data_IF_723217556646
#
_entry.id   IF_723217556646
#
_cell.length_a   1.000
_cell.length_b   1.000
_cell.length_c   1.000
_cell.angle_alpha   90.00
_cell.angle_beta   90.00
_cell.angle_gamma   90.00
#
_symmetry.space_group_name_H-M   'P 1'
#
loop_
_entity.id
_entity.type
_entity.pdbx_description
1 polymer ?
#
# COMPACT_ATOMS: atom_id res chain seq x y z
N UNK A 1 -3.41 1.68 15.63
CA UNK A 1 -3.73 0.46 14.75
C UNK A 1 -1.90 0.35 13.98
N UNK A 2 -1.83 -1.16 13.82
CA UNK A 2 -0.60 -1.42 13.21
C UNK A 2 -1.01 -1.64 11.54
N UNK A 3 0.17 -2.22 10.83
CA UNK A 3 0.63 -2.02 10.10
C UNK A 3 -0.40 -3.07 8.69
N UNK A 4 -0.34 -4.49 9.79
CA UNK A 4 -1.37 -5.62 9.48
C UNK A 4 -2.72 -5.25 9.51
N UNK A 5 -3.03 -4.01 10.68
CA UNK A 5 -4.36 -4.05 10.48
C UNK A 5 -5.37 -3.16 9.00
N UNK A 6 -4.51 -2.76 8.01
CA UNK A 6 -4.88 -2.29 7.04
C UNK A 6 -5.64 -2.86 6.04
N UNK A 7 -4.98 -3.90 5.97
CA UNK A 7 -5.23 -5.15 5.31
C UNK A 7 -6.46 -5.40 5.67
N UNK A 8 -6.35 -5.81 7.10
CA UNK A 8 -7.77 -6.51 7.82
C UNK A 8 -8.27 -5.69 7.15
N UNK A 9 -8.46 -4.53 7.57
CA UNK A 9 -10.08 -3.25 7.28
C UNK A 9 -10.54 -3.14 6.47
N UNK A 10 -9.80 -3.19 5.10
CA UNK A 10 -10.25 -3.40 3.83
C UNK A 10 -10.51 -4.56 3.05
N UNK A 11 -10.21 -5.66 3.62
CA UNK A 11 -10.79 -7.30 3.38
C UNK A 11 -9.80 -8.10 2.67
N UNK A 12 -10.61 -9.11 2.92
CA UNK A 12 -9.94 -10.37 2.30
C UNK A 12 -9.86 -10.18 0.27
N UNK A 13 -11.08 -9.66 0.34
CA UNK A 13 -11.09 -9.56 -1.28
C UNK A 13 -10.30 -8.46 -1.81
N UNK A 14 -10.16 -7.23 -1.16
CA UNK A 14 -9.28 -5.92 -1.42
C UNK A 14 -7.89 -6.66 -1.55
N UNK A 15 -7.33 -7.33 -0.12
CA UNK A 15 -6.37 -7.68 -0.84
C UNK A 15 -5.89 -8.61 -1.78
N UNK A 16 -6.46 -9.57 -1.75
CA UNK A 16 -6.42 -10.79 -3.38
C UNK A 16 -6.11 -9.24 -4.76
N UNK A 17 -7.16 -7.81 -4.88
CA UNK A 17 -6.74 -7.43 -5.77
C UNK A 17 -5.59 -6.61 -5.63
N UNK A 18 -4.95 -6.13 -3.85
CA UNK A 18 -3.74 -5.77 -3.90
C UNK A 18 -2.47 -6.75 -4.43
N UNK A 19 -2.77 -8.05 -4.35
CA UNK A 19 -1.67 -8.85 -4.70
C UNK A 19 -1.50 -9.04 -6.54
N UNK A 20 -3.13 -9.04 -7.18
CA UNK A 20 -3.17 -8.94 -8.71
C UNK A 20 -2.32 -7.57 -9.01
N UNK A 21 -1.87 -6.59 -8.07
CA UNK A 21 -1.76 -5.27 -8.66
C UNK A 21 -0.26 -4.80 -8.57
N UNK A 22 0.56 -6.14 -8.12
CA UNK A 22 1.66 -6.40 -7.77
C UNK A 22 2.62 -6.78 -9.80
N UNK A 23 3.53 -6.16 -10.04
CA UNK A 23 4.25 -6.16 -10.74
C UNK A 23 5.61 -6.75 -10.66
N UNK A 24 5.82 -7.93 -10.93
CA UNK A 24 7.19 -8.58 -10.59
C UNK A 24 8.53 -7.98 -11.42
N UNK A 25 8.33 -7.06 -12.53
CA UNK A 25 9.23 -6.46 -13.10
C UNK A 25 9.57 -5.06 -12.47
N UNK A 26 8.53 -4.66 -11.84
CA UNK A 26 9.02 -3.55 -10.84
C UNK A 26 9.36 -3.86 -9.89
N UNK A 27 9.00 -4.85 -9.05
CA UNK A 27 10.05 -6.11 -7.76
C UNK A 27 11.37 -5.76 -8.38
N UNK A 28 11.57 -6.15 -9.49
CA UNK A 28 13.17 -6.44 -9.87
C UNK A 28 13.93 -5.27 -10.15
N UNK A 29 13.29 -4.33 -10.18
CA UNK A 29 13.18 -3.38 -10.66
C UNK A 29 14.01 -2.36 -9.31
N UNK A 30 13.39 -2.44 -8.40
CA UNK A 30 13.10 -2.01 -6.93
C UNK A 30 14.20 -2.99 -5.58
N UNK A 31 14.92 -3.92 -6.38
CA UNK A 31 15.37 -5.07 -5.63
C UNK A 31 14.71 -5.61 -4.57
N UNK A 32 13.13 -5.57 -4.29
CA UNK A 32 12.52 -6.49 -3.90
C UNK A 32 11.77 -7.77 -4.00
N UNK A 33 12.27 -8.32 -5.31
CA UNK A 33 12.23 -9.62 -5.63
C UNK A 33 12.55 -10.67 -4.93
N UNK A 34 13.51 -11.09 -5.11
CA UNK A 34 14.26 -12.21 -3.92
C UNK A 34 14.10 -11.68 -2.25
N UNK A 35 13.89 -10.47 -1.78
CA UNK A 35 13.18 -10.34 -0.18
C UNK A 35 12.05 -11.09 -0.22
N UNK A 36 10.62 -10.77 -1.53
CA UNK A 36 9.87 -11.29 -1.76
C UNK A 36 9.57 -12.70 -1.59
N UNK A 37 10.56 -13.32 -2.31
CA UNK A 37 10.98 -14.94 -3.18
C UNK A 37 10.44 -15.00 -1.83
N UNK A 38 11.90 -15.09 -1.17
CA UNK A 38 12.13 -15.64 0.48
C UNK A 38 11.35 -15.31 1.64
N UNK A 39 10.42 -14.54 1.71
CA UNK A 39 9.64 -14.22 2.51
C UNK A 39 8.27 -14.92 2.54
N UNK A 40 8.28 -15.66 1.35
CA UNK A 40 6.96 -16.28 0.93
C UNK A 40 7.38 -17.68 0.85
N UNK A 41 8.51 -17.80 1.14
CA UNK A 41 9.39 -18.90 0.98
C UNK A 41 8.87 -19.98 0.15
N UNK A 42 9.01 -19.29 -1.65
CA UNK A 42 8.69 -19.91 -2.42
C UNK A 42 10.07 -20.23 -3.36
N UNK A 43 9.97 -21.17 -4.10
CA UNK A 43 11.13 -21.80 -5.34
C UNK A 43 11.72 -20.70 -6.15
N UNK A 44 10.42 -20.12 -6.71
CA UNK A 44 10.20 -19.29 -7.97
C UNK A 44 8.91 -18.22 -7.59
N UNK A 45 9.52 -17.24 -7.79
CA UNK A 45 8.39 -16.24 -7.57
C UNK A 45 7.25 -15.77 -9.27
N UNK A 46 6.41 -15.74 -9.28
CA UNK A 46 5.57 -15.50 -10.51
C UNK A 46 4.06 -15.21 -9.95
N UNK A 47 3.42 -14.70 -10.46
CA UNK A 47 2.01 -13.73 -10.23
C UNK A 47 1.16 -14.97 -10.28
N UNK A 48 1.10 -16.28 -10.46
CA UNK A 48 0.56 -17.66 -10.04
C UNK A 48 0.81 -18.16 -9.18
N UNK A 49 2.08 -18.12 -8.59
CA UNK A 49 2.65 -18.36 -7.03
C UNK A 49 2.05 -17.25 -6.26
N UNK A 50 2.49 -15.98 -6.46
CA UNK A 50 1.65 -15.40 -5.31
C UNK A 50 0.22 -14.91 -5.20
N UNK A 51 -0.76 -15.49 -5.91
CA UNK A 51 -2.07 -15.65 -5.89
C UNK A 51 -2.42 -16.96 -5.31
N UNK A 52 -1.91 -18.03 -5.55
CA UNK A 52 -1.82 -19.05 -4.49
C UNK A 52 -1.46 -18.97 -3.25
N UNK A 53 -0.66 -18.12 -2.88
CA UNK A 53 -0.09 -17.94 -1.35
C UNK A 53 -1.08 -17.53 -0.73
N UNK A 54 -1.99 -16.24 -1.77
CA UNK A 54 -2.92 -15.45 -0.75
C UNK A 54 -3.58 -15.76 0.58
N UNK A 55 -4.38 -16.95 0.36
CA UNK A 55 -4.87 -17.50 1.59
C UNK A 55 -3.56 -17.81 2.66
N UNK A 56 -2.86 -17.98 2.69
CA UNK A 56 -1.15 -18.29 3.46
C UNK A 56 -1.11 -16.64 3.93
N UNK A 57 -0.78 -16.02 3.31
CA UNK A 57 -0.55 -14.44 3.41
C UNK A 57 -1.40 -14.06 4.51
N UNK A 58 -2.96 -14.24 4.00
CA UNK A 58 -3.85 -13.98 4.58
C UNK A 58 -3.77 -13.81 6.36
N UNK A 59 -3.87 -15.45 6.51
CA UNK A 59 -3.75 -15.68 7.94
C UNK A 59 -2.28 -15.70 8.42
N UNK A 60 -1.54 -15.25 7.93
CA UNK A 60 -0.18 -14.67 8.68
C UNK A 60 -0.60 -12.92 9.05
N UNK A 61 -1.38 -12.34 8.00
CA UNK A 61 -1.39 -10.99 8.53
C UNK A 61 -2.97 -10.56 9.69
N UNK A 62 -3.36 -11.67 9.87
CA UNK A 62 -4.62 -11.99 10.61
C UNK A 62 -3.63 -12.24 11.91
N UNK A 63 -2.87 -13.19 12.05
CA UNK A 63 -1.46 -13.11 13.18
C UNK A 63 -0.59 -11.98 13.37
N UNK A 64 -1.26 -10.82 12.78
CA UNK A 64 -0.27 -9.77 12.98
C UNK A 64 1.24 -9.64 12.60
N UNK A 65 1.33 -10.44 12.14
CA UNK A 65 2.97 -10.56 11.04
C UNK A 65 3.65 -9.41 10.26
N UNK A 66 3.83 -8.46 11.26
CA UNK A 66 4.07 -7.31 10.69
C UNK A 66 4.88 -7.19 9.70
N UNK A 67 6.31 -7.36 10.18
CA UNK A 67 7.52 -7.84 8.89
C UNK A 67 6.80 -7.72 7.24
N UNK A 68 5.82 -8.78 7.41
CA UNK A 68 5.41 -9.50 6.04
C UNK A 68 4.37 -8.23 5.31
N UNK A 69 3.48 -7.24 6.78
CA UNK A 69 2.89 -6.71 6.25
C UNK A 69 3.31 -5.30 5.58
N UNK A 70 4.75 -4.99 6.32
CA UNK A 70 5.74 -4.36 5.60
C UNK A 70 6.16 -4.78 4.41
N UNK A 71 6.94 -5.72 4.14
CA UNK A 71 7.73 -5.92 2.91
C UNK A 71 6.10 -6.05 1.52
N UNK A 72 5.07 -6.61 1.89
CA UNK A 72 4.41 -6.51 1.27
C UNK A 72 3.49 -4.64 0.77
N UNK A 73 3.66 -4.14 1.88
CA UNK A 73 3.06 -2.57 1.49
C UNK A 73 4.11 -2.19 0.66
N UNK A 74 5.67 -2.16 0.71
CA UNK A 74 6.71 -1.84 -0.26
C UNK A 74 6.54 -2.26 -1.46
N UNK A 75 6.07 -3.48 -1.31
CA UNK A 75 6.07 -4.27 -3.04
C UNK A 75 4.99 -3.69 -3.48
N UNK A 76 3.84 -3.76 -3.10
CA UNK A 76 2.29 -2.66 -3.69
C UNK A 76 2.71 -1.20 -4.15
N UNK A 77 3.39 -0.67 -2.99
CA UNK A 77 3.83 0.93 -3.20
C UNK A 77 4.50 1.47 -4.38
N UNK A 78 5.71 0.41 -4.36
CA UNK A 78 6.21 0.46 -5.98
C UNK A 78 5.91 0.40 -6.70
N UNK A 79 4.87 -0.39 -7.36
CA UNK A 79 4.32 -0.90 -8.43
C UNK A 79 3.57 -0.05 -8.85
N UNK A 80 3.07 1.14 -7.99
CA UNK A 80 2.18 2.56 -8.24
C UNK A 80 2.42 3.46 -7.71
N UNK A 81 3.95 4.28 -7.61
CA UNK A 81 4.34 5.59 -7.86
C UNK A 81 3.54 6.41 -8.66
N UNK A 82 2.89 6.15 -9.61
CA UNK A 82 2.23 7.14 -10.55
C UNK A 82 0.70 7.65 -9.41
N UNK A 83 0.38 6.48 -9.16
CA UNK A 83 -0.87 6.76 -7.79
C UNK A 83 -0.41 7.88 -7.15
N UNK A 84 0.72 7.26 -6.25
CA UNK A 84 1.01 7.98 -4.97
C UNK A 84 1.73 9.75 -5.82
N UNK A 85 2.16 9.78 -6.70
CA UNK A 85 2.29 10.87 -6.91
C UNK A 85 0.84 11.65 -7.27
N UNK A 86 0.04 11.17 -8.18
CA UNK A 86 -0.80 12.09 -8.27
C UNK A 86 -1.68 12.25 -6.90
N UNK A 87 -1.75 11.09 -5.81
CA UNK A 87 -2.11 11.80 -4.34
C UNK A 87 -1.67 13.12 -3.85
N UNK A 88 0.19 12.65 -4.10
CA UNK A 88 0.90 13.72 -3.07
C UNK A 88 0.54 15.03 -3.92
N UNK A 89 0.46 15.34 -5.14
CA UNK A 89 0.22 16.61 -5.80
C UNK A 89 -1.40 17.03 -5.36
N UNK A 90 -2.03 16.19 -5.76
CA UNK A 90 -3.16 16.70 -4.91
C UNK A 90 -3.30 17.38 -3.48
N UNK A 91 -2.54 16.49 -2.66
CA UNK A 91 -2.93 17.37 -0.90
C UNK A 91 -2.05 18.32 -0.98
N UNK A 92 -0.63 18.54 -2.06
CA UNK A 92 -0.17 19.75 -1.88
C UNK A 92 1.53 19.36 -1.77
N UNK A 93 1.60 18.02 -0.92
CA UNK A 93 2.44 17.15 0.10
C UNK A 93 4.22 17.44 -1.04
N UNK A 94 5.75 18.13 -1.05
CA UNK A 94 6.21 18.19 -1.45
C UNK A 94 7.17 17.06 -1.63
N UNK A 95 7.06 16.21 -3.31
CA UNK A 95 7.78 14.82 -2.84
C UNK A 95 8.86 15.13 -4.34
N UNK A 96 9.65 13.84 -4.52
CA UNK A 96 10.36 13.52 -5.65
C UNK A 96 10.25 12.49 -6.01
N UNK A 97 9.53 12.15 -7.31
CA UNK A 97 8.90 11.13 -7.78
C UNK A 97 8.11 10.25 -7.14
N UNK A 98 7.34 10.48 -6.24
CA UNK A 98 6.70 9.75 -4.90
C UNK A 98 6.80 9.57 -3.82
N UNK A 99 8.20 10.20 -3.53
CA UNK A 99 9.00 9.89 -2.52
C UNK A 99 9.44 11.31 -1.66
N UNK A 100 8.71 11.49 -0.40
CA UNK A 100 8.43 12.79 0.47
C UNK A 100 9.76 13.54 -0.03
N UNK A 101 9.90 15.21 -0.03
CA UNK A 101 11.05 16.03 -0.23
C UNK A 101 11.66 15.68 0.98
N UNK A 102 13.21 16.08 1.53
CA UNK A 102 13.55 16.17 2.90
C UNK A 102 13.15 17.53 3.31
N UNK A 103 12.96 16.46 4.84
CA UNK A 103 12.31 17.74 6.07
C UNK A 103 10.91 18.20 5.81
N UNK A 104 10.08 17.11 5.15
CA UNK A 104 8.77 17.91 4.61
C UNK A 104 7.91 17.10 5.88
N UNK A 105 7.06 18.38 6.93
CA UNK A 105 6.26 17.86 7.61
C UNK A 105 5.11 17.34 7.35
N UNK A 106 5.01 16.08 6.77
CA UNK A 106 3.62 15.33 5.79
C UNK A 106 2.41 15.75 6.23
N UNK A 107 2.35 15.70 7.70
CA UNK A 107 0.96 15.39 8.58
C UNK A 107 0.25 17.41 8.67
N UNK A 108 0.99 18.36 8.34
CA UNK A 108 0.26 19.48 8.18
C UNK A 108 -0.05 19.44 7.43
N UNK A 109 -0.45 18.91 5.67
CA UNK A 109 -0.75 19.00 4.69
C UNK A 109 -2.02 18.01 4.86
N UNK A 110 -2.17 16.51 5.60
CA UNK A 110 -3.53 16.57 5.97
C UNK A 110 -4.49 16.68 6.75
N UNK A 111 -4.65 17.59 6.44
CA UNK A 111 -6.26 18.15 6.66
C UNK A 111 -7.48 17.41 7.16
N UNK A 112 -8.55 18.12 7.41
CA UNK A 112 -9.66 17.07 8.27
C UNK A 112 -10.45 17.10 6.39
N UNK A 113 -10.61 15.28 6.82
CA UNK A 113 -11.75 14.64 5.49
C UNK A 113 -10.42 14.49 4.57
N UNK A 114 -9.04 14.64 4.59
CA UNK A 114 -8.13 14.72 3.20
C UNK A 114 -8.53 13.31 2.71
N UNK A 115 -8.83 12.15 3.31
CA UNK A 115 -8.69 10.79 2.86
C UNK A 115 -9.95 10.61 1.74
N UNK A 116 -11.34 10.71 2.04
CA UNK A 116 -12.38 11.01 1.79
C UNK A 116 -12.09 11.88 0.31
N UNK A 117 -12.07 13.21 0.56
CA UNK A 117 -11.56 14.23 -0.51
C UNK A 117 -10.56 13.67 -1.76
N UNK A 118 -9.26 12.89 -1.45
CA UNK A 118 -8.40 12.38 -2.30
C UNK A 118 -9.16 11.02 -3.06
N UNK A 119 -9.63 10.14 -1.95
CA UNK A 119 -10.62 8.74 -2.86
C UNK A 119 -11.42 9.15 -3.58
N UNK A 120 -12.64 10.05 -3.43
CA UNK A 120 -13.29 10.33 -4.21
C UNK A 120 -13.06 11.33 -5.60
N UNK A 121 -11.67 12.09 -5.57
CA UNK A 121 -11.18 12.80 -6.69
C UNK A 121 -10.99 11.22 -7.33
N UNK A 122 -10.24 10.59 -6.95
CA UNK A 122 -9.47 9.67 -7.92
C UNK A 122 -9.93 8.28 -7.75
N UNK A 123 -11.43 8.01 -7.54
CA UNK A 123 -12.02 6.44 -7.75
C UNK A 123 -12.24 6.21 -8.84
N UNK A 124 -12.30 7.31 -9.74
CA UNK A 124 -12.82 6.51 -10.74
C UNK A 124 -11.97 6.56 -11.91
N UNK A 125 -10.42 6.87 -11.42
CA UNK A 125 -9.53 7.02 -12.67
C UNK A 125 -8.35 6.68 -11.99
N UNK A 126 -8.05 6.19 -10.92
CA UNK A 126 -6.88 4.83 -10.29
C UNK A 126 -7.72 4.08 -10.06
N UNK A 127 -6.48 2.91 -9.17
CA UNK A 127 -7.09 1.58 -9.12
C UNK A 127 -7.91 1.99 -7.70
N UNK A 128 -9.13 1.64 -7.64
CA UNK A 128 -10.01 2.18 -6.07
C UNK A 128 -8.94 1.37 -4.79
N UNK A 129 -8.80 0.13 -4.94
CA UNK A 129 -8.36 -1.28 -4.00
C UNK A 129 -6.68 -0.49 -3.28
N UNK A 130 -5.74 -0.07 -4.37
CA UNK A 130 -4.52 0.09 -3.91
C UNK A 130 -4.94 1.80 -3.52
N UNK A 131 -5.71 2.95 -4.19
CA UNK A 131 -5.82 4.02 -3.64
C UNK A 131 -6.43 4.37 -1.97
N UNK A 132 -7.25 3.01 -2.20
CA UNK A 132 -7.54 2.81 -0.46
C UNK A 132 -6.27 2.69 0.61
N UNK A 133 -5.61 1.67 0.06
CA UNK A 133 -4.75 0.97 0.81
C UNK A 133 -3.43 2.24 0.73
N UNK A 134 -3.03 3.12 0.09
CA UNK A 134 -2.38 4.02 0.25
C UNK A 134 -2.63 5.13 0.92
N UNK A 135 -3.86 6.00 1.03
CA UNK A 135 -4.75 6.66 1.76
C UNK A 135 -4.41 6.27 3.20
N UNK A 136 -4.75 4.70 3.69
CA UNK A 136 -4.58 4.34 5.12
C UNK A 136 -2.69 4.12 5.45
N UNK A 137 -2.04 3.74 4.54
CA UNK A 137 -0.75 3.74 4.45
C UNK A 137 0.19 5.07 4.74
N UNK A 138 -0.75 6.26 4.08
CA UNK A 138 -0.14 7.34 4.48
C UNK A 138 -0.77 7.91 5.66
N UNK A 139 -2.00 7.95 6.32
CA UNK A 139 -2.28 8.12 7.46
C UNK A 139 -1.08 7.41 8.48
N UNK A 140 -1.00 6.12 8.67
CA UNK A 140 -0.29 5.48 8.95
C UNK A 140 1.16 5.76 9.82
N UNK A 141 1.75 6.14 8.03
CA UNK A 141 3.10 6.76 8.36
C UNK A 141 3.20 8.22 8.56
N UNK A 142 2.05 8.85 8.37
CA UNK A 142 2.32 10.25 8.73
C UNK A 142 1.32 10.92 9.79
N UNK A 143 1.04 10.43 10.66
CA UNK A 143 -0.12 11.39 11.45
C UNK A 143 0.05 10.24 12.65
N UNK A 144 0.02 10.53 14.00
CA UNK A 144 0.18 9.99 15.78
C UNK A 144 -0.67 9.20 15.52
N UNK A 145 -2.07 9.13 15.45
CA UNK A 145 -3.20 8.51 16.16
C UNK A 145 -4.00 7.84 14.51
N UNK A 146 -3.55 7.32 13.87
CA UNK A 146 -3.85 7.15 12.46
C UNK A 146 -5.52 6.25 12.30
N UNK A 147 -6.62 6.63 11.81
CA UNK A 147 -8.01 5.60 11.67
C UNK A 147 -8.20 5.22 10.73
N UNK A 148 -8.82 3.88 10.56
CA UNK A 148 -8.68 3.38 9.29
C UNK A 148 -9.80 4.12 8.15
N UNK A 149 -9.35 4.43 7.25
CA UNK A 149 -10.71 4.87 6.32
C UNK A 149 -10.99 3.95 5.78
N UNK A 150 -11.84 3.62 5.34
CA UNK A 150 -13.08 2.90 4.72
C UNK A 150 -13.99 3.25 3.51
N UNK A 151 -13.28 2.81 2.36
CA UNK A 151 -13.88 3.28 0.99
C UNK A 151 -15.72 3.01 0.80
N UNK A 152 -16.53 4.29 0.41
CA UNK A 152 -17.60 3.92 0.52
C UNK A 152 -18.32 3.94 -1.00
#
# INVERSE_FOLDING_TARGET
>A
MELSDIYQGLGEEAFGQLLRSISLGKLKTYQLFERMKFRLRLSKLSGETLRKAQPHLWERLKEKDQELATDLAQSILVCHLDLIIEVLNFLGIPHEEGFFAKETDVNSYLTEGWQKRSFDNFKDKLNRDVLAFYLNHLAFESTKDPVMFQPS
#
